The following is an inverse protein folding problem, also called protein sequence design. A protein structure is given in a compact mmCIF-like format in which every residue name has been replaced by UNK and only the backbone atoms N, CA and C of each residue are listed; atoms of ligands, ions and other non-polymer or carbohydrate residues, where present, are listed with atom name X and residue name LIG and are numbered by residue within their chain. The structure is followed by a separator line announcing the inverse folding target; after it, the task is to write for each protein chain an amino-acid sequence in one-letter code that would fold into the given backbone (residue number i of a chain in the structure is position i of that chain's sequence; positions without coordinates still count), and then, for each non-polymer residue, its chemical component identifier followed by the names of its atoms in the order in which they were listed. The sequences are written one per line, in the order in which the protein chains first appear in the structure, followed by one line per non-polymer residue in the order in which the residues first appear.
data_IF_169816437754
#
_entry.id   IF_169816437754
#
_cell.length_a   1.000
_cell.length_b   1.000
_cell.length_c   1.000
_cell.angle_alpha   90.00
_cell.angle_beta   90.00
_cell.angle_gamma   90.00
#
_symmetry.space_group_name_H-M   'P 1'
#
loop_
_entity.id
_entity.type
_entity.pdbx_description
1 polymer ?
#
# COMPACT_ATOMS: atom_id res chain seq x y z
N UNK A 1 -9.61 -15.72 -27.47
CA UNK A 1 -8.45 -16.14 -26.54
C UNK A 1 -9.30 -14.74 -25.24
N UNK A 2 -9.47 -15.37 -24.31
CA UNK A 2 -9.66 -14.54 -23.32
C UNK A 2 -8.64 -13.76 -22.40
N UNK A 3 -8.39 -12.86 -22.98
CA UNK A 3 -7.31 -11.81 -22.35
C UNK A 3 -7.90 -11.75 -21.03
N UNK A 4 -6.39 -12.56 -20.16
CA UNK A 4 -6.71 -12.42 -18.62
C UNK A 4 -6.71 -11.10 -18.30
N UNK A 5 -7.41 -10.04 -18.34
CA UNK A 5 -7.26 -8.54 -17.93
C UNK A 5 -6.95 -8.44 -16.40
N UNK A 6 -5.22 -8.28 -16.27
CA UNK A 6 -4.90 -7.75 -14.62
C UNK A 6 -5.67 -6.49 -13.87
N UNK A 7 -6.40 -6.38 -13.08
CA UNK A 7 -7.14 -4.94 -12.55
C UNK A 7 -6.64 -5.03 -11.31
N UNK A 8 -6.42 -3.42 -10.75
CA UNK A 8 -5.99 -3.30 -9.45
C UNK A 8 -7.09 -3.87 -8.51
N UNK A 9 -5.99 -4.40 -7.21
CA UNK A 9 -6.94 -4.84 -5.79
C UNK A 9 -6.46 -3.84 -5.29
N UNK A 10 -7.10 -3.62 -3.88
CA UNK A 10 -6.75 -3.41 -2.65
C UNK A 10 -6.55 -4.11 -1.27
N UNK A 11 -5.41 -4.66 -1.05
CA UNK A 11 -4.95 -5.60 -0.35
C UNK A 11 -5.15 -4.43 1.43
N UNK A 12 -5.55 -5.18 2.37
CA UNK A 12 -5.45 -4.78 3.87
C UNK A 12 -4.62 -5.45 4.25
N UNK A 13 -3.47 -5.13 5.04
CA UNK A 13 -2.83 -5.83 5.97
C UNK A 13 -2.04 -4.74 7.28
N UNK A 14 -1.39 -5.40 7.88
CA UNK A 14 -0.85 -5.10 9.17
C UNK A 14 -0.22 -3.60 9.13
N UNK A 15 -0.43 -2.35 9.62
CA UNK A 15 0.29 -1.55 9.86
C UNK A 15 1.77 -2.03 10.62
N UNK A 16 2.72 -1.05 9.60
CA UNK A 16 4.29 -1.85 9.75
C UNK A 16 4.62 -2.67 8.62
N UNK A 17 3.93 -3.34 8.11
CA UNK A 17 4.54 -4.61 7.59
C UNK A 17 4.59 -4.37 5.98
N UNK A 18 3.60 -3.15 5.46
CA UNK A 18 3.47 -2.70 4.13
C UNK A 18 4.47 -2.64 3.20
N UNK A 19 5.31 -2.19 3.82
CA UNK A 19 6.93 -2.72 2.62
C UNK A 19 7.13 -4.03 2.44
N UNK A 20 6.76 -4.43 3.77
CA UNK A 20 7.66 -6.25 3.91
C UNK A 20 6.89 -6.81 3.12
N UNK A 21 5.39 -6.86 3.26
CA UNK A 21 4.12 -7.59 2.17
C UNK A 21 4.88 -7.13 1.04
N UNK A 22 5.08 -6.23 0.08
CA UNK A 22 5.59 -5.44 -1.10
C UNK A 22 6.77 -6.78 -1.44
N UNK A 23 7.93 -6.44 -0.34
CA UNK A 23 8.94 -7.09 -0.57
C UNK A 23 8.87 -9.04 -1.24
N UNK A 24 8.11 -9.09 -0.26
CA UNK A 24 7.26 -10.58 -0.29
C UNK A 24 6.95 -10.77 -1.83
N UNK A 25 5.68 -9.78 -2.22
CA UNK A 25 4.95 -10.12 -3.53
C UNK A 25 6.08 -9.97 -4.79
N UNK A 26 7.14 -8.79 -4.32
CA UNK A 26 8.45 -8.91 -5.18
C UNK A 26 8.96 -10.23 -5.53
N UNK A 27 9.59 -10.89 -4.29
CA UNK A 27 10.22 -12.22 -4.47
C UNK A 27 9.30 -13.23 -4.69
N UNK A 28 8.33 -13.20 -4.85
CA UNK A 28 7.20 -14.58 -5.33
C UNK A 28 7.60 -14.38 -6.78
N UNK A 29 6.83 -12.78 -7.20
CA UNK A 29 7.24 -12.64 -9.00
C UNK A 29 8.45 -12.74 -9.61
N UNK A 30 9.67 -12.51 -8.51
CA UNK A 30 11.23 -13.05 -8.95
C UNK A 30 11.46 -14.70 -8.89
N UNK A 31 10.64 -15.49 -7.88
CA UNK A 31 10.76 -16.47 -7.84
C UNK A 31 9.82 -17.78 -8.91
N UNK A 32 8.72 -16.46 -9.59
CA UNK A 32 8.13 -17.31 -10.14
C UNK A 32 6.82 -18.19 -9.75
N UNK A 33 6.94 -18.15 -8.04
CA UNK A 33 6.03 -18.60 -7.27
C UNK A 33 4.46 -17.72 -7.32
N UNK A 34 3.93 -16.63 -7.98
CA UNK A 34 3.06 -15.99 -8.51
C UNK A 34 2.68 -16.62 -9.83
N UNK A 35 2.90 -17.16 -10.41
CA UNK A 35 2.74 -18.22 -11.76
C UNK A 35 2.22 -16.80 -12.91
N UNK A 36 2.90 -15.67 -12.78
CA UNK A 36 2.79 -14.67 -13.83
C UNK A 36 1.50 -14.12 -13.60
N UNK A 37 0.69 -14.05 -12.54
CA UNK A 37 -0.93 -13.51 -11.90
C UNK A 37 -0.42 -12.00 -11.50
N UNK A 38 1.05 -11.46 -11.10
CA UNK A 38 0.54 -10.31 -10.32
C UNK A 38 1.37 -9.78 -11.16
N UNK A 39 1.07 -8.45 -11.71
CA UNK A 39 1.81 -7.87 -12.63
C UNK A 39 2.55 -6.55 -11.94
N UNK A 40 2.15 -5.90 -11.14
CA UNK A 40 2.44 -4.64 -10.11
C UNK A 40 2.19 -4.50 -8.76
N UNK A 41 3.22 -3.96 -7.79
CA UNK A 41 2.75 -4.12 -6.64
C UNK A 41 3.29 -2.58 -5.99
N UNK A 42 1.89 -1.53 -5.63
CA UNK A 42 2.65 -0.02 -5.06
C UNK A 42 1.73 0.13 -3.56
N UNK A 43 2.65 0.58 -2.77
CA UNK A 43 2.48 0.48 -1.53
C UNK A 43 2.23 2.21 -1.07
N UNK A 44 1.19 2.62 -0.93
CA UNK A 44 0.85 3.81 -0.03
C UNK A 44 1.30 4.43 0.98
N UNK A 45 2.66 4.26 1.44
CA UNK A 45 2.94 4.53 2.53
C UNK A 45 3.75 6.07 2.55
N UNK A 46 3.67 6.80 3.38
CA UNK A 46 4.08 8.12 3.57
C UNK A 46 5.08 7.79 5.09
N UNK A 47 6.31 7.99 4.68
CA UNK A 47 7.36 8.16 5.39
C UNK A 47 7.81 9.37 6.02
N UNK A 48 7.26 9.99 7.35
CA UNK A 48 7.33 10.94 7.79
C UNK A 48 8.37 10.49 8.74
N UNK A 49 9.61 11.63 8.90
CA UNK A 49 10.73 12.04 9.86
C UNK A 49 10.15 12.62 10.79
N UNK A 50 9.80 12.20 12.24
CA UNK A 50 9.79 13.28 13.31
C UNK A 50 10.85 13.15 13.86
N UNK A 51 11.74 14.30 14.63
CA UNK A 51 12.94 14.51 15.36
C UNK A 51 12.19 14.80 16.68
N UNK A 52 12.31 13.94 16.99
CA UNK A 52 12.14 13.58 18.87
C UNK A 52 13.46 13.79 19.34
N UNK A 53 13.63 14.51 20.38
CA UNK A 53 14.98 14.69 21.37
C UNK A 53 16.50 14.70 20.65
N UNK A 54 16.24 15.57 19.40
CA UNK A 54 17.70 15.44 18.39
C UNK A 54 18.25 13.85 18.00
N UNK A 55 17.06 13.13 17.92
CA UNK A 55 17.10 11.70 17.19
C UNK A 55 16.04 11.62 16.02
N UNK A 56 16.89 11.36 15.35
CA UNK A 56 15.68 11.23 13.76
C UNK A 56 14.95 9.81 14.14
N UNK A 57 13.82 9.84 14.07
CA UNK A 57 12.95 8.99 14.81
C UNK A 57 11.72 8.78 13.38
N UNK A 58 11.73 7.89 12.33
CA UNK A 58 10.82 7.44 11.82
C UNK A 58 9.29 7.21 11.92
N UNK A 59 8.64 8.57 12.24
CA UNK A 59 7.40 8.34 12.54
C UNK A 59 6.14 7.86 11.46
N UNK A 60 5.78 7.21 11.05
CA UNK A 60 4.70 7.24 9.99
C UNK A 60 3.24 7.53 10.50
N UNK A 61 3.11 9.05 9.99
CA UNK A 61 1.71 9.11 10.05
C UNK A 61 0.80 8.74 8.58
N UNK A 62 -0.32 7.58 8.83
CA UNK A 62 -0.69 7.20 7.57
C UNK A 62 -2.13 7.57 7.41
N UNK A 63 -2.36 8.20 5.99
CA UNK A 63 -3.04 8.24 5.56
C UNK A 63 -4.72 7.69 5.43
N UNK A 64 -3.56 6.45 5.49
CA UNK A 64 -4.48 4.57 5.23
C UNK A 64 -3.45 3.76 5.52
N UNK A 65 -3.72 3.63 7.12
CA UNK A 65 -2.98 2.59 7.45
C UNK A 65 -3.20 1.28 7.04
N UNK A 66 -2.49 0.77 6.64
CA UNK A 66 -2.12 -0.84 5.99
C UNK A 66 -2.62 -1.40 4.50
N UNK A 67 -3.00 -0.26 3.65
CA UNK A 67 -3.10 -0.77 2.36
C UNK A 67 -2.24 -0.84 1.64
N UNK A 68 -2.20 -1.53 0.70
CA UNK A 68 -1.26 -1.63 -0.70
C UNK A 68 -2.45 -2.17 -1.59
N UNK A 69 -1.69 -1.35 -2.38
CA UNK A 69 -2.49 -1.95 -4.24
C UNK A 69 -1.35 -2.68 -5.14
N UNK A 70 -2.09 -3.82 -5.64
CA UNK A 70 -1.84 -5.38 -6.32
C UNK A 70 -2.44 -5.12 -7.56
N UNK A 71 -1.53 -4.76 -8.44
CA UNK A 71 -2.10 -5.27 -10.12
C UNK A 71 -2.11 -6.97 -9.99
N UNK A 72 -3.09 -7.32 -10.91
CA UNK A 72 -3.01 -8.64 -10.55
C UNK A 72 -4.34 -9.61 -11.51
N UNK A 73 -3.95 -10.21 -12.32
CA UNK A 73 -5.31 -11.09 -12.50
C UNK A 73 -5.71 -11.84 -11.43
N UNK A 74 -7.31 -11.92 -10.90
CA UNK A 74 -8.59 -12.54 -10.33
C UNK A 74 -8.68 -14.11 -10.53
N UNK A 75 -7.96 -14.46 -9.58
CA UNK A 75 -8.10 -15.76 -9.74
C UNK A 75 -8.12 -17.11 -8.44
N UNK A 76 -9.08 -17.96 -7.99
CA UNK A 76 -8.98 -18.62 -6.39
C UNK A 76 -7.36 -18.73 -5.63
N UNK A 77 -6.37 -18.91 -7.26
CA UNK A 77 -4.80 -19.72 -7.10
C UNK A 77 -4.12 -17.91 -6.41
N UNK A 78 -4.38 -16.81 -6.75
CA UNK A 78 -3.57 -15.56 -6.89
C UNK A 78 -4.54 -15.03 -5.51
N UNK A 79 -5.78 -15.12 -5.40
CA UNK A 79 -6.67 -14.83 -3.72
C UNK A 79 -5.77 -15.34 -2.87
N UNK A 80 -5.87 -16.88 -2.95
CA UNK A 80 -5.03 -17.47 -2.02
C UNK A 80 -3.44 -17.44 -1.56
N UNK A 81 -2.89 -17.28 -2.78
CA UNK A 81 -1.43 -16.60 -1.91
C UNK A 81 -1.57 -15.20 -1.66
N UNK A 82 -2.17 -14.24 -1.70
CA UNK A 82 -1.85 -12.98 -1.27
C UNK A 82 -2.45 -13.30 0.34
N UNK A 83 -3.64 -14.14 0.50
CA UNK A 83 -4.23 -14.10 1.91
C UNK A 83 -3.22 -14.99 2.74
N UNK A 84 -2.26 -15.78 1.58
CA UNK A 84 -1.64 -16.72 2.47
C UNK A 84 -0.10 -15.83 3.02
N UNK A 85 0.41 -14.60 2.70
CA UNK A 85 1.06 -13.61 2.50
C UNK A 85 1.07 -13.29 4.44
N UNK A 86 1.65 -13.77 5.01
CA UNK A 86 2.10 -13.02 6.52
C UNK A 86 2.34 -11.55 6.38
N UNK A 87 0.64 -11.56 7.40
CA UNK A 87 0.49 -9.51 8.01
C UNK A 87 -0.31 -9.14 6.92
N UNK A 88 -1.08 -10.28 6.04
CA UNK A 88 -2.04 -9.75 5.08
C UNK A 88 -3.24 -9.93 6.02
N UNK A 89 -3.95 -9.26 5.73
CA UNK A 89 -5.01 -9.39 6.82
C UNK A 89 -6.62 -9.68 5.58
N UNK A 90 -6.52 -9.57 4.42
CA UNK A 90 -7.54 -9.46 3.40
C UNK A 90 -7.15 -8.54 2.17
N UNK A 91 -8.72 -8.89 1.60
CA UNK A 91 -9.05 -7.75 0.03
C UNK A 91 -9.79 -6.90 1.02
N UNK A 92 -9.51 -5.72 0.51
CA UNK A 92 -10.52 -4.60 0.77
C UNK A 92 -11.85 -4.93 -0.55
N UNK A 93 -13.09 -5.49 0.37
CA UNK A 93 -14.19 -5.47 -0.33
C UNK A 93 -15.08 -6.49 0.42
N UNK A 94 -16.24 -7.15 -0.41
CA UNK A 94 -17.05 -8.34 0.34
C UNK A 94 -16.19 -9.26 0.91
N UNK A 95 -16.78 -9.52 1.71
CA UNK A 95 -15.65 -10.77 2.64
C UNK A 95 -15.62 -11.99 1.66
N UNK A 96 -16.36 -12.26 0.59
CA UNK A 96 -15.90 -13.17 -0.28
C UNK A 96 -15.17 -13.00 -1.94
N UNK A 97 -15.32 -11.80 -2.43
CA UNK A 97 -14.39 -11.05 -3.87
C UNK A 97 -13.92 -9.77 -2.97
N UNK A 98 -12.53 -9.69 -3.80
CA UNK A 98 -12.33 -8.51 -3.54
C UNK A 98 -12.74 -7.45 -4.42
N UNK A 99 -13.05 -6.20 -4.53
CA UNK A 99 -13.69 -5.33 -5.44
C UNK A 99 -12.10 -4.84 -6.60
N UNK A 100 -12.42 -4.96 -7.66
CA UNK A 100 -11.44 -4.59 -8.64
C UNK A 100 -11.44 -3.29 -8.81
N UNK A 101 -10.90 -2.68 -8.53
CA UNK A 101 -10.35 -0.95 -9.56
C UNK A 101 -9.77 -1.00 -10.82
N UNK A 102 -10.87 0.06 -11.55
CA UNK A 102 -10.84 0.42 -12.67
C UNK A 102 -9.29 1.24 -13.55
N UNK A 103 -8.51 1.03 -14.40
CA UNK A 103 -6.83 1.43 -14.00
C UNK A 103 -6.94 2.71 -13.85
N UNK A 104 -8.26 3.74 -14.75
CA UNK A 104 -8.47 5.26 -14.35
C UNK A 104 -8.71 5.40 -12.83
N UNK A 105 -9.43 4.83 -12.02
CA UNK A 105 -9.57 4.78 -10.26
C UNK A 105 -8.20 4.47 -9.66
N UNK A 106 -7.73 3.41 -10.15
CA UNK A 106 -5.93 3.09 -9.39
C UNK A 106 -4.58 4.19 -9.60
N UNK A 107 -5.29 4.53 -11.27
CA UNK A 107 -4.03 5.36 -11.19
C UNK A 107 -4.07 6.89 -10.85
N UNK A 108 -5.46 7.33 -10.47
CA UNK A 108 -6.05 8.81 -9.71
C UNK A 108 -5.61 8.22 -8.20
N UNK A 109 -5.98 7.28 -7.79
CA UNK A 109 -5.30 7.11 -6.63
C UNK A 109 -3.60 7.18 -6.03
N UNK A 110 -2.97 6.54 -7.00
CA UNK A 110 -1.78 6.16 -7.15
C UNK A 110 -1.07 7.58 -7.41
N UNK A 111 -1.64 8.41 -8.60
CA UNK A 111 -1.19 9.80 -8.52
C UNK A 111 -0.97 10.49 -7.04
N UNK A 112 -1.85 10.60 -6.40
CA UNK A 112 -2.77 10.95 -5.55
C UNK A 112 -1.79 10.41 -3.96
N UNK A 113 -1.37 9.59 -4.06
CA UNK A 113 -0.49 9.02 -2.86
C UNK A 113 1.23 9.26 -3.05
N UNK A 114 1.42 9.28 -4.41
CA UNK A 114 2.35 10.13 -4.95
C UNK A 114 3.15 11.33 -4.90
N UNK A 115 1.95 11.97 -5.12
CA UNK A 115 2.19 13.58 -5.00
C UNK A 115 2.11 14.07 -3.68
N UNK A 116 1.58 13.40 -2.93
CA UNK A 116 2.00 13.78 -1.26
C UNK A 116 3.17 12.79 -0.79
N UNK A 117 3.29 11.99 -1.36
CA UNK A 117 4.79 11.46 -0.70
C UNK A 117 5.96 12.75 -1.50
N UNK A 118 5.58 13.15 -2.38
CA UNK A 118 6.55 14.02 -2.70
C UNK A 118 6.50 15.46 -2.18
N UNK A 119 5.41 16.40 -1.74
CA UNK A 119 5.36 17.39 -0.77
C UNK A 119 5.31 16.31 1.00
N UNK A 120 6.76 15.99 1.48
CA UNK A 120 6.21 15.78 2.95
C UNK A 120 5.89 17.26 3.73
N UNK A 121 4.35 17.16 4.14
CA UNK A 121 4.15 18.22 5.09
C UNK A 121 4.28 18.56 6.42
N UNK A 122 5.33 19.36 6.59
CA UNK A 122 5.94 19.33 7.70
C UNK A 122 5.13 19.59 8.47
N UNK A 123 5.35 18.80 9.80
CA UNK A 123 4.18 18.87 11.28
C UNK A 123 5.00 19.81 11.79
N UNK A 124 4.95 21.28 11.15
CA UNK A 124 4.85 22.17 12.27
C UNK A 124 3.27 21.86 13.05
N UNK A 125 4.15 21.69 14.31
CA UNK A 125 3.00 22.01 15.77
C UNK A 125 3.59 22.83 16.09
N UNK A 126 2.33 23.95 15.34
CA UNK A 126 2.25 25.12 16.13
C UNK A 126 1.45 24.61 17.22
N UNK A 127 2.03 24.89 18.52
CA UNK A 127 0.93 25.13 19.69
C UNK A 127 0.68 26.73 19.82
N UNK A 128 -0.70 27.18 18.88
CA UNK A 128 -0.65 28.61 18.99
C UNK A 128 -1.01 29.17 21.12
N UNK A 129 0.34 29.38 21.34
CA UNK A 129 0.47 29.78 22.69
C UNK A 129 1.24 30.78 23.09
N UNK A 130 2.64 30.56 22.70
CA UNK A 130 3.48 31.67 23.14
C UNK A 130 3.39 32.46 22.71
N UNK A 131 3.29 34.11 23.05
CA UNK A 131 3.04 35.14 22.82
C UNK A 131 4.66 35.45 23.19
N UNK A 132 5.25 36.18 22.26
CA UNK A 132 7.04 37.08 23.15
C UNK A 132 6.07 38.34 22.54
N UNK A 133 6.02 38.75 23.78
CA UNK A 133 6.90 40.45 24.20
C UNK A 133 7.88 40.30 25.38
#
# INVERSE_FOLDING_TARGET
MEEAKARWYIVHTYSGYEQRVEQTIKEMMRTGQDKGYIKDVLVPTEKVIELVRGQKKTSTRKFFPGYVLVKMIFNDESWYMVQSIPRVTGFVGSKTRPIPLSDAEAERIIQTVEQRQEQPRPKFHFEKGDEVR
#
